data_IF_904149974685
#
_entry.id   IF_904149974685
#
_cell.length_a   1.000
_cell.length_b   1.000
_cell.length_c   1.000
_cell.angle_alpha   90.00
_cell.angle_beta   90.00
_cell.angle_gamma   90.00
#
_symmetry.space_group_name_H-M   'P 1'
#
loop_
_entity.id
_entity.type
_entity.pdbx_description
1 polymer ?
#
# COMPACT_ATOMS: atom_id res chain seq x y z
N UNK A 1 79.98 5.19 -4.84
CA UNK A 1 78.50 5.84 -4.61
C UNK A 1 77.38 6.11 -5.56
N UNK A 2 75.84 5.21 -5.17
CA UNK A 2 74.91 6.16 -5.96
C UNK A 2 73.71 5.98 -5.41
N UNK A 3 73.39 6.71 -4.44
CA UNK A 3 72.17 6.62 -3.81
C UNK A 3 70.84 6.38 -4.03
N UNK A 4 70.58 5.65 -3.51
CA UNK A 4 68.94 4.87 -4.00
C UNK A 4 68.41 6.03 -3.12
N UNK A 5 67.34 6.80 -4.18
CA UNK A 5 65.93 7.86 -3.95
C UNK A 5 64.80 7.17 -4.22
N UNK A 6 64.35 6.41 -3.09
CA UNK A 6 62.89 6.19 -3.99
C UNK A 6 61.89 7.39 -3.56
N UNK A 7 61.43 7.89 -4.73
CA UNK A 7 60.57 8.70 -5.04
C UNK A 7 58.85 8.74 -4.47
N UNK A 8 58.59 9.79 -4.18
CA UNK A 8 57.34 9.43 -3.32
C UNK A 8 56.36 9.28 -3.78
N UNK A 9 55.19 8.97 -3.54
CA UNK A 9 53.58 9.09 -4.02
C UNK A 9 53.31 7.71 -5.08
N UNK A 10 54.13 6.73 -4.60
CA UNK A 10 52.24 6.14 -5.42
C UNK A 10 51.40 6.20 -4.53
N UNK A 11 50.66 7.18 -4.94
CA UNK A 11 49.22 6.77 -4.70
C UNK A 11 48.80 6.09 -5.64
N UNK A 12 48.38 5.41 -5.12
CA UNK A 12 47.61 4.03 -6.14
C UNK A 12 46.31 4.55 -6.29
N UNK A 13 45.87 4.48 -7.53
CA UNK A 13 44.47 4.86 -7.86
C UNK A 13 43.51 4.45 -7.28
N UNK A 14 43.90 3.60 -6.46
CA UNK A 14 42.86 3.13 -5.13
C UNK A 14 42.45 4.71 -3.87
N UNK A 15 43.90 4.52 -3.85
CA UNK A 15 43.64 5.91 -2.45
C UNK A 15 43.08 7.46 -3.12
N UNK A 16 43.47 7.69 -5.02
CA UNK A 16 43.01 8.67 -5.16
C UNK A 16 41.65 8.65 -5.18
N UNK A 17 41.05 7.28 -5.78
CA UNK A 17 39.09 7.27 -5.83
C UNK A 17 38.18 7.26 -4.71
N UNK A 18 39.39 6.79 -3.38
CA UNK A 18 38.80 6.76 -2.12
C UNK A 18 37.88 7.82 -2.00
N UNK A 19 37.68 9.28 -1.85
CA UNK A 19 36.51 10.01 -1.44
C UNK A 19 35.74 10.27 -2.61
N UNK A 20 35.93 9.94 -3.81
CA UNK A 20 34.85 9.93 -4.36
C UNK A 20 34.18 8.58 -4.38
N UNK A 21 34.41 7.52 -4.03
CA UNK A 21 33.42 6.40 -3.73
C UNK A 21 32.82 6.81 -2.24
N UNK A 22 33.68 7.38 -1.32
CA UNK A 22 33.05 7.80 -0.04
C UNK A 22 32.04 8.72 -0.33
N UNK A 23 32.22 9.74 -0.98
CA UNK A 23 30.92 10.39 -1.43
C UNK A 23 29.83 10.14 -2.40
N UNK A 24 30.03 8.87 -3.11
CA UNK A 24 29.22 8.19 -3.96
C UNK A 24 27.96 7.07 -2.62
N UNK A 25 28.71 6.49 -1.69
CA UNK A 25 27.99 6.21 -0.82
C UNK A 25 27.68 6.71 0.19
N UNK A 26 28.02 7.79 0.68
CA UNK A 26 27.00 9.31 0.92
C UNK A 26 25.43 9.35 0.24
N UNK A 27 26.00 9.68 -0.76
CA UNK A 27 24.72 9.93 -1.39
C UNK A 27 23.97 8.44 -2.00
N UNK A 28 24.46 7.62 -1.69
CA UNK A 28 23.48 6.28 -1.84
C UNK A 28 22.54 6.38 -0.60
N UNK A 29 22.85 6.42 0.48
CA UNK A 29 22.71 6.69 2.05
C UNK A 29 21.75 7.65 2.23
N UNK A 30 21.81 8.67 1.23
CA UNK A 30 20.84 9.62 1.42
C UNK A 30 19.73 9.63 0.36
N UNK A 31 19.87 8.93 -0.23
CA UNK A 31 19.02 7.98 -1.36
C UNK A 31 18.28 7.33 -0.90
N UNK A 32 18.54 5.78 0.03
CA UNK A 32 18.13 5.18 0.61
C UNK A 32 16.86 5.41 1.91
N UNK A 33 17.15 6.44 2.19
CA UNK A 33 16.20 7.10 3.42
C UNK A 33 14.64 7.36 2.80
N UNK A 34 14.60 8.23 1.47
CA UNK A 34 13.26 8.72 1.13
C UNK A 34 12.63 6.98 0.52
N UNK A 35 13.62 6.56 -0.38
CA UNK A 35 12.84 4.90 -0.75
C UNK A 35 12.08 4.26 0.13
N UNK A 36 12.94 3.73 1.39
CA UNK A 36 12.56 3.29 2.43
C UNK A 36 11.12 3.88 3.20
N UNK A 37 11.12 4.77 3.14
CA UNK A 37 9.92 5.95 3.46
C UNK A 37 8.56 5.81 2.73
N UNK A 38 8.98 6.01 1.12
CA UNK A 38 8.08 5.94 -0.06
C UNK A 38 7.50 4.58 0.16
N UNK A 39 8.29 3.39 0.86
CA UNK A 39 7.99 1.65 0.93
C UNK A 39 6.96 1.60 1.91
N UNK A 40 7.04 2.33 3.01
CA UNK A 40 6.74 2.08 4.25
C UNK A 40 5.42 2.77 4.27
N UNK A 41 5.43 4.42 3.27
CA UNK A 41 3.97 4.90 3.19
C UNK A 41 3.18 3.82 2.23
N UNK A 42 3.80 3.05 0.96
CA UNK A 42 2.85 2.06 0.22
C UNK A 42 2.51 1.23 0.84
N UNK A 43 3.13 0.23 1.63
CA UNK A 43 2.57 -0.94 2.93
C UNK A 43 1.47 -0.28 3.85
N UNK A 44 1.59 0.83 4.29
CA UNK A 44 0.75 1.70 5.32
C UNK A 44 -0.74 1.63 4.42
N UNK A 45 -0.58 2.12 3.54
CA UNK A 45 -1.92 2.52 2.17
C UNK A 45 -2.54 1.05 2.24
N UNK A 46 -1.69 0.24 1.66
CA UNK A 46 -1.91 -1.44 1.51
C UNK A 46 -2.67 -1.85 2.44
N UNK A 47 -2.05 -1.82 3.65
CA UNK A 47 -2.93 -2.58 5.09
C UNK A 47 -3.98 -1.89 5.43
N UNK A 48 -4.17 -0.89 4.95
CA UNK A 48 -5.52 -0.16 5.41
C UNK A 48 -6.55 -0.56 4.32
N UNK A 49 -6.55 -0.39 3.25
CA UNK A 49 -7.18 -1.04 2.09
C UNK A 49 -7.59 -2.41 2.13
N UNK A 50 -6.63 -3.20 2.44
CA UNK A 50 -6.97 -4.60 3.11
C UNK A 50 -8.09 -4.67 4.12
N UNK A 51 -7.66 -4.07 5.22
CA UNK A 51 -8.75 -4.07 6.49
C UNK A 51 -9.76 -3.85 5.96
N UNK A 52 -10.53 -2.65 5.31
CA UNK A 52 -11.28 -2.37 4.75
C UNK A 52 -12.21 -3.66 3.40
N UNK A 53 -11.74 -4.22 2.74
CA UNK A 53 -11.92 -5.15 2.28
C UNK A 53 -12.41 -6.34 2.90
N UNK A 54 -11.75 -6.34 3.90
CA UNK A 54 -11.94 -7.67 4.97
C UNK A 54 -13.62 -7.00 5.63
N UNK A 55 -13.17 -6.10 6.08
CA UNK A 55 -14.84 -5.73 6.40
C UNK A 55 -15.86 -6.06 5.52
N UNK A 56 -16.02 -5.67 4.21
CA UNK A 56 -16.94 -5.40 3.35
C UNK A 56 -17.09 -6.98 2.92
N UNK A 57 -16.22 -8.33 2.87
CA UNK A 57 -16.57 -9.47 2.66
C UNK A 57 -16.91 -9.61 3.57
N UNK A 58 -16.86 -9.42 4.65
CA UNK A 58 -17.46 -10.26 5.99
C UNK A 58 -19.14 -9.70 6.11
N UNK A 59 -19.22 -8.56 5.78
CA UNK A 59 -20.57 -8.35 5.55
C UNK A 59 -21.23 -8.50 4.45
N UNK A 60 -20.85 -8.81 3.20
CA UNK A 60 -21.62 -9.87 1.99
C UNK A 60 -21.53 -11.20 2.53
N UNK A 61 -20.56 -11.73 3.31
CA UNK A 61 -20.86 -12.88 3.83
C UNK A 61 -22.32 -13.28 4.63
N UNK A 62 -22.40 -12.36 5.71
CA UNK A 62 -23.68 -12.15 6.32
C UNK A 62 -24.78 -11.66 5.62
N UNK A 63 -24.95 -11.16 4.52
CA UNK A 63 -25.73 -10.58 4.04
C UNK A 63 -26.02 -11.93 3.24
N UNK A 64 -25.04 -12.83 2.67
CA UNK A 64 -25.39 -14.12 1.63
C UNK A 64 -26.29 -14.92 2.88
N UNK A 65 -25.58 -15.06 4.19
CA UNK A 65 -26.54 -16.04 5.19
C UNK A 65 -27.99 -15.40 5.64
N UNK A 66 -28.38 -14.07 5.62
CA UNK A 66 -29.68 -13.51 5.30
C UNK A 66 -30.36 -14.02 4.26
N UNK A 67 -29.87 -13.74 3.02
CA UNK A 67 -30.38 -14.25 2.12
C UNK A 67 -30.71 -15.46 1.73
N UNK A 68 -29.41 -16.68 2.19
CA UNK A 68 -30.65 -18.20 2.84
C UNK A 68 -31.21 -17.93 3.30
N UNK A 69 -31.45 -17.46 4.71
CA UNK A 69 -32.63 -17.85 6.22
C UNK A 69 -34.08 -16.60 5.49
N UNK A 70 -34.09 -16.12 4.39
CA UNK A 70 -35.00 -15.31 3.99
C UNK A 70 -36.01 -16.79 2.77
N UNK A 71 -34.67 -17.43 1.94
CA UNK A 71 -35.39 -18.39 1.46
C UNK A 71 -36.19 -19.46 1.79
N UNK A 72 -35.30 -20.04 3.31
CA UNK A 72 -36.09 -20.94 4.04
C UNK A 72 -37.49 -20.10 4.85
N UNK A 73 -37.55 -18.95 4.71
CA UNK A 73 -38.53 -18.76 5.63
C UNK A 73 -39.74 -18.41 4.95
N UNK A 74 -39.69 -17.70 3.47
CA UNK A 74 -40.58 -16.97 2.56
C UNK A 74 -40.64 -18.29 1.73
N UNK A 75 -40.15 -18.95 1.41
CA UNK A 75 -40.07 -19.87 0.11
C UNK A 75 -41.62 -20.16 -0.78
N UNK A 76 -42.71 -19.86 -0.12
CA UNK A 76 -44.44 -19.71 -0.32
C UNK A 76 -44.41 -18.62 -1.36
N UNK A 77 -44.05 -17.38 -0.26
CA UNK A 77 -44.55 -16.29 -1.13
C UNK A 77 -43.72 -15.10 -1.48
N UNK A 78 -43.68 -15.03 -2.76
CA UNK A 78 -42.88 -14.48 -4.08
C UNK A 78 -42.79 -12.75 -3.47
N UNK A 79 -43.68 -12.03 -3.33
CA UNK A 79 -43.90 -10.83 -2.65
C UNK A 79 -42.70 -10.39 -1.48
N UNK A 80 -43.01 -10.97 -0.18
CA UNK A 80 -42.11 -11.45 0.51
C UNK A 80 -40.75 -11.27 0.43
N UNK A 81 -40.37 -12.54 -0.57
CA UNK A 81 -39.11 -12.92 -0.97
C UNK A 81 -38.04 -12.08 -2.11
N UNK A 82 -39.27 -11.29 -2.67
CA UNK A 82 -38.57 -10.14 -3.73
C UNK A 82 -38.19 -8.90 -3.17
N UNK A 83 -39.32 -8.40 -1.36
CA UNK A 83 -38.83 -7.59 -0.39
C UNK A 83 -37.55 -7.36 0.37
N UNK A 84 -37.30 -9.00 0.55
CA UNK A 84 -36.09 -9.21 1.31
C UNK A 84 -34.73 -9.50 0.30
N UNK A 85 -35.13 -9.10 -0.66
CA UNK A 85 -33.70 -9.53 -1.77
C UNK A 85 -33.54 -7.99 -2.25
N UNK A 86 -34.18 -7.37 -2.53
CA UNK A 86 -34.50 -5.87 -2.68
C UNK A 86 -33.81 -5.13 -1.40
N UNK A 87 -34.36 -5.62 0.35
CA UNK A 87 -33.47 -4.49 1.05
C UNK A 87 -31.93 -5.21 1.01
N UNK A 88 -31.89 -6.18 1.16
CA UNK A 88 -30.45 -6.97 0.71
C UNK A 88 -29.50 -6.53 0.42
N UNK A 89 -29.88 -6.37 -1.39
CA UNK A 89 -29.21 -5.89 -2.74
C UNK A 89 -28.91 -4.29 -2.28
N UNK A 90 -30.06 -3.60 -1.57
CA UNK A 90 -30.06 -2.18 -1.23
C UNK A 90 -28.28 -2.17 -0.60
N UNK A 91 -28.43 -2.75 0.27
CA UNK A 91 -27.57 -2.64 1.61
C UNK A 91 -26.26 -3.18 1.30
N UNK A 92 -25.86 -3.95 0.73
CA UNK A 92 -24.69 -4.34 0.22
C UNK A 92 -24.65 -3.04 -1.31
N UNK A 93 -25.39 -3.03 -2.00
CA UNK A 93 -25.00 -1.79 -2.88
C UNK A 93 -24.29 -0.30 -2.09
N UNK A 94 -25.09 -0.30 -0.78
CA UNK A 94 -24.66 0.98 -0.06
C UNK A 94 -23.44 0.76 0.39
N UNK A 95 -23.31 -0.62 0.76
CA UNK A 95 -21.84 -0.61 0.90
C UNK A 95 -20.72 -1.23 0.50
N UNK A 96 -20.88 -1.27 -0.69
CA UNK A 96 -20.11 -0.81 -1.81
C UNK A 96 -19.74 0.05 -2.60
N UNK A 97 -20.62 1.27 -2.43
CA UNK A 97 -20.56 2.85 -2.47
C UNK A 97 -19.22 3.49 -1.71
N UNK A 98 -19.90 3.32 -0.31
CA UNK A 98 -19.24 3.41 0.74
C UNK A 98 -17.73 2.89 0.67
N UNK A 99 -17.46 1.80 0.37
CA UNK A 99 -16.08 1.37 -0.19
C UNK A 99 -15.61 1.78 -1.31
N UNK A 100 -16.25 2.45 -2.19
CA UNK A 100 -15.90 2.72 -3.84
C UNK A 100 -15.04 4.28 -3.21
N UNK A 101 -16.24 5.07 -2.10
CA UNK A 101 -15.05 6.17 -1.85
C UNK A 101 -14.43 6.51 -1.13
N UNK A 102 -13.92 5.69 -0.26
CA UNK A 102 -12.86 5.24 0.91
C UNK A 102 -11.98 5.37 0.30
N UNK A 103 -11.59 4.22 -1.02
CA UNK A 103 -11.06 3.43 -1.97
C UNK A 103 -10.31 5.11 -2.56
N UNK A 104 -11.62 5.43 -3.11
CA UNK A 104 -11.29 7.05 -3.87
C UNK A 104 -10.74 7.87 -2.99
N UNK A 105 -10.97 8.37 -1.72
CA UNK A 105 -9.99 9.38 -0.73
C UNK A 105 -8.53 8.33 -0.63
N UNK A 106 -8.36 7.72 -0.15
CA UNK A 106 -7.26 6.81 0.04
C UNK A 106 -6.01 7.42 -0.96
N UNK A 107 -6.51 6.84 -1.99
CA UNK A 107 -6.14 6.96 -3.47
C UNK A 107 -5.13 8.77 -3.35
N UNK A 108 -5.99 9.28 -3.05
CA UNK A 108 -5.75 11.25 -3.31
C UNK A 108 -5.06 11.33 -1.82
N UNK A 109 -4.72 11.07 -0.63
CA UNK A 109 -3.85 11.03 0.83
C UNK A 109 -2.80 10.11 0.30
N UNK A 110 -2.61 9.06 -0.38
CA UNK A 110 -1.68 8.47 -0.50
C UNK A 110 -0.82 9.09 -1.78
N UNK A 111 -1.14 9.92 -2.80
CA UNK A 111 -0.38 10.82 -3.39
C UNK A 111 0.32 11.58 -3.17
N UNK A 112 -0.78 12.47 -1.99
CA UNK A 112 -0.33 13.32 -1.23
C UNK A 112 1.17 13.43 -0.06
N UNK A 113 1.06 12.03 0.51
CA UNK A 113 1.79 11.64 1.59
C UNK A 113 3.11 11.39 0.62
N UNK A 114 2.80 10.98 -1.06
CA UNK A 114 4.39 10.95 -1.27
C UNK A 114 4.95 12.00 -1.91
N UNK A 115 3.73 13.20 -2.12
CA UNK A 115 4.66 14.13 -2.63
C UNK A 115 5.17 15.03 -1.41
N UNK A 116 4.85 14.47 -0.14
CA UNK A 116 5.26 15.37 0.88
C UNK A 116 6.49 14.96 1.57
N UNK A 117 7.40 13.53 0.93
CA UNK A 117 8.43 13.00 1.09
C UNK A 117 9.71 12.82 -0.09
N UNK A 118 8.80 13.02 -0.94
CA UNK A 118 10.07 14.13 -2.23
C UNK A 118 10.27 15.06 -2.18
#
# INVERSE_FOLDING_TARGET
>A
MTSKKPDPSANSPFEATRPIMEWWTQQWMQGATPMTRMQLAWMENLSEIMQQEARFLSALAESSQRIAKCYATHQGDPAKMNECYQELAKEVAEQHMERMKNVASLSHDFRTRIWEEL
#
